data_IF_219757391470
#
_entry.id   IF_219757391470
#
_cell.length_a   1.000
_cell.length_b   1.000
_cell.length_c   1.000
_cell.angle_alpha   90.00
_cell.angle_beta   90.00
_cell.angle_gamma   90.00
#
_symmetry.space_group_name_H-M   'P 1'
#
loop_
_entity.id
_entity.type
_entity.pdbx_description
1 polymer ?
#
# COMPACT_ATOMS: atom_id res chain seq x y z
N UNK A 1 -1.02 16.10 6.00
CA UNK A 1 -1.18 16.68 5.32
C UNK A 1 -2.30 16.36 4.95
N UNK A 2 -3.70 16.90 4.54
CA UNK A 2 -5.27 15.85 4.33
C UNK A 2 -4.86 17.14 2.94
N UNK A 3 -5.09 15.98 1.77
CA UNK A 3 -5.25 16.37 0.83
C UNK A 3 -6.81 16.87 0.47
N UNK A 4 -7.10 18.10 1.21
CA UNK A 4 -8.61 18.29 0.54
C UNK A 4 -8.66 19.20 -0.89
N UNK A 5 -9.39 18.68 -1.83
CA UNK A 5 -9.51 19.07 -3.09
C UNK A 5 -9.50 20.58 -2.40
N UNK A 6 -8.67 21.56 -3.04
CA UNK A 6 -9.41 23.35 -3.34
C UNK A 6 -9.96 23.39 -4.51
N UNK A 7 -11.14 23.94 -3.66
CA UNK A 7 -12.27 23.90 -5.01
C UNK A 7 -11.05 25.27 -5.79
N UNK A 8 -10.71 25.23 -7.07
CA UNK A 8 -10.08 26.09 -8.13
C UNK A 8 -11.71 27.08 -7.94
N UNK A 9 -11.30 28.65 -7.90
CA UNK A 9 -12.13 29.53 -8.08
C UNK A 9 -11.80 30.04 -9.29
N UNK A 10 -13.01 29.56 -10.50
CA UNK A 10 -12.31 29.91 -11.55
C UNK A 10 -12.64 31.50 -11.64
N UNK A 11 -11.81 32.25 -11.23
CA UNK A 11 -11.74 33.57 -10.93
C UNK A 11 -11.90 34.29 -12.50
N UNK A 12 -11.85 33.70 -13.78
CA UNK A 12 -11.87 34.47 -14.68
C UNK A 12 -12.93 34.44 -15.59
N UNK A 13 -14.32 33.64 -14.94
CA UNK A 13 -15.19 32.97 -15.81
C UNK A 13 -16.47 34.15 -15.21
N UNK A 14 -16.39 35.36 -15.78
CA UNK A 14 -17.33 36.30 -15.64
C UNK A 14 -18.67 35.71 -16.21
N UNK A 15 -19.21 34.60 -15.32
CA UNK A 15 -20.77 34.35 -16.36
C UNK A 15 -21.77 35.66 -16.61
N UNK A 16 -21.74 35.46 -18.10
CA UNK A 16 -22.45 36.44 -18.74
C UNK A 16 -23.53 36.06 -18.81
N UNK A 17 -25.04 36.74 -18.88
CA UNK A 17 -26.27 36.43 -19.02
C UNK A 17 -26.62 35.17 -19.96
N UNK A 18 -25.53 35.09 -20.79
CA UNK A 18 -25.33 34.38 -22.02
C UNK A 18 -25.13 32.55 -21.70
N UNK A 19 -24.38 32.34 -20.95
CA UNK A 19 -24.30 31.06 -20.24
C UNK A 19 -25.46 30.03 -20.21
N UNK A 20 -27.01 31.10 -19.68
CA UNK A 20 -27.57 30.23 -19.53
C UNK A 20 -28.44 29.45 -20.69
N UNK A 21 -28.16 30.21 -21.43
CA UNK A 21 -28.91 29.64 -22.84
C UNK A 21 -28.07 28.57 -24.37
N UNK A 22 -27.07 28.41 -23.62
CA UNK A 22 -26.26 27.32 -23.73
C UNK A 22 -27.15 25.56 -23.95
N UNK A 23 -27.79 25.21 -24.70
CA UNK A 23 -27.79 23.73 -24.84
C UNK A 23 -26.66 23.17 -24.50
N UNK A 24 -26.08 21.96 -23.34
CA UNK A 24 -25.31 21.10 -23.00
C UNK A 24 -26.15 20.07 -24.05
N UNK A 25 -25.53 20.50 -25.56
CA UNK A 25 -26.05 19.17 -26.09
C UNK A 25 -25.68 17.88 -26.11
N UNK A 26 -26.43 16.91 -25.72
CA UNK A 26 -25.80 15.44 -26.13
C UNK A 26 -24.84 14.93 -26.77
N UNK A 27 -24.85 15.76 -28.30
CA UNK A 27 -23.95 15.69 -29.20
C UNK A 27 -22.46 16.12 -29.07
N UNK A 28 -21.81 16.67 -28.07
CA UNK A 28 -21.08 17.35 -27.61
C UNK A 28 -20.03 15.94 -27.22
N UNK A 29 -20.46 14.80 -26.94
CA UNK A 29 -19.86 13.73 -26.90
C UNK A 29 -18.96 12.93 -28.24
N UNK A 30 -19.41 13.88 -29.16
CA UNK A 30 -19.27 12.98 -30.72
C UNK A 30 -18.24 14.88 -31.27
N UNK A 31 -17.51 15.44 -30.59
CA UNK A 31 -16.70 16.06 -30.85
C UNK A 31 -15.50 16.08 -31.06
N UNK A 32 -14.82 15.22 -32.40
CA UNK A 32 -13.13 15.19 -32.48
C UNK A 32 -12.54 16.56 -33.42
N UNK A 33 -12.88 17.62 -32.91
CA UNK A 33 -12.28 18.70 -33.11
C UNK A 33 -11.60 19.58 -31.85
N UNK A 34 -10.26 20.18 -32.25
CA UNK A 34 -9.95 20.18 -30.61
C UNK A 34 -10.06 22.23 -30.77
N UNK A 35 -10.44 22.58 -29.38
CA UNK A 35 -10.96 24.22 -29.34
C UNK A 35 -10.65 25.24 -30.26
N UNK A 36 -8.86 24.66 -30.61
CA UNK A 36 -8.15 25.95 -31.95
C UNK A 36 -8.65 25.58 -33.10
N UNK A 37 -9.40 24.21 -33.58
CA UNK A 37 -10.25 24.23 -34.76
C UNK A 37 -11.56 24.85 -34.88
N UNK A 38 -12.12 24.39 -33.57
CA UNK A 38 -13.05 25.44 -33.72
C UNK A 38 -13.02 26.75 -33.78
N UNK A 39 -12.15 27.44 -33.22
CA UNK A 39 -11.64 28.96 -32.92
C UNK A 39 -11.58 29.26 -34.70
N UNK A 40 -10.44 28.69 -35.41
CA UNK A 40 -10.40 28.60 -36.89
C UNK A 40 -11.58 28.15 -37.83
N UNK A 41 -12.55 27.71 -37.66
CA UNK A 41 -13.88 27.30 -37.89
C UNK A 41 -14.64 28.60 -38.06
N UNK A 42 -14.01 29.45 -37.05
CA UNK A 42 -15.56 30.57 -36.35
C UNK A 42 -15.00 31.70 -37.17
N UNK A 43 -13.29 31.26 -37.29
CA UNK A 43 -12.65 32.63 -38.41
C UNK A 43 -13.12 32.52 -39.73
N UNK A 44 -13.26 31.61 -40.18
CA UNK A 44 -13.16 31.16 -41.30
C UNK A 44 -15.11 31.41 -41.79
N UNK A 45 -15.95 31.40 -40.94
CA UNK A 45 -17.08 31.03 -40.87
C UNK A 45 -17.68 33.28 -40.78
N UNK A 46 -17.01 34.18 -39.59
CA UNK A 46 -17.06 35.04 -39.35
C UNK A 46 -16.66 36.22 -41.03
N UNK A 47 -15.53 35.55 -41.67
CA UNK A 47 -14.96 35.94 -43.34
C UNK A 47 -16.14 35.83 -43.97
N UNK A 48 -16.51 34.41 -44.31
CA UNK A 48 -17.71 34.32 -45.22
C UNK A 48 -19.26 34.62 -44.81
N UNK A 49 -19.38 35.24 -43.40
CA UNK A 49 -20.89 35.70 -43.21
C UNK A 49 -20.84 37.78 -43.68
N UNK A 50 -19.33 37.89 -42.98
CA UNK A 50 -18.95 39.45 -43.50
C UNK A 50 -18.88 39.88 -45.31
N UNK A 51 -18.68 38.81 -46.18
CA UNK A 51 -18.81 38.83 -47.50
C UNK A 51 -20.08 38.70 -47.99
N UNK A 52 -20.64 37.79 -47.36
CA UNK A 52 -22.46 37.73 -47.59
C UNK A 52 -22.88 39.02 -47.77
N UNK A 53 -22.64 39.71 -46.09
CA UNK A 53 -23.46 40.68 -45.54
C UNK A 53 -23.05 42.22 -46.74
N UNK A 54 -21.70 42.17 -47.49
CA UNK A 54 -21.40 43.45 -48.38
C UNK A 54 -21.54 42.98 -49.54
N UNK A 55 -22.20 41.91 -49.60
CA UNK A 55 -22.79 41.46 -51.00
C UNK A 55 -23.68 41.78 -51.17
N UNK A 56 -24.62 41.76 -50.15
CA UNK A 56 -26.40 41.93 -50.21
C UNK A 56 -26.35 43.58 -49.85
N UNK A 57 -25.46 44.40 -49.45
CA UNK A 57 -25.39 45.93 -49.88
C UNK A 57 -24.89 46.42 -50.74
N UNK A 58 -24.70 45.54 -51.76
CA UNK A 58 -23.97 45.94 -53.19
C UNK A 58 -22.98 46.58 -53.38
N UNK A 59 -21.74 45.79 -52.10
CA UNK A 59 -20.24 46.65 -52.39
C UNK A 59 -19.86 45.27 -52.25
N UNK A 60 -19.46 44.52 -52.86
CA UNK A 60 -18.91 43.08 -52.94
C UNK A 60 -17.66 43.39 -52.79
N UNK A 61 -17.14 42.64 -51.81
CA UNK A 61 -15.14 42.63 -51.30
C UNK A 61 -14.44 41.79 -52.40
N UNK A 62 -13.31 42.25 -52.68
CA UNK A 62 -12.60 41.43 -53.86
C UNK A 62 -12.04 40.43 -53.38
N UNK A 63 -11.85 39.61 -54.13
CA UNK A 63 -11.60 37.80 -53.59
C UNK A 63 -11.00 37.58 -51.92
N UNK A 64 -9.63 38.46 -51.92
CA UNK A 64 -8.94 38.55 -51.20
C UNK A 64 -9.10 39.26 -49.75
N UNK A 65 -9.84 40.33 -50.13
CA UNK A 65 -9.92 41.29 -49.12
C UNK A 65 -11.33 41.41 -48.32
N UNK A 66 -10.41 41.87 -46.48
CA UNK A 66 -11.82 41.83 -45.82
C UNK A 66 -11.45 42.76 -45.01
N UNK A 67 -12.47 43.75 -44.15
CA UNK A 67 -12.23 44.98 -43.69
C UNK A 67 -11.49 45.20 -42.42
N UNK A 68 -9.57 46.16 -42.25
CA UNK A 68 -9.54 45.62 -41.67
C UNK A 68 -9.40 45.94 -39.94
N UNK A 69 -10.79 46.06 -39.61
CA UNK A 69 -11.51 45.68 -38.33
C UNK A 69 -11.77 44.74 -38.07
N UNK A 70 -12.57 44.13 -39.01
CA UNK A 70 -12.14 42.63 -38.89
C UNK A 70 -10.85 41.76 -38.64
N UNK A 71 -9.92 41.94 -39.72
CA UNK A 71 -9.15 41.49 -39.39
C UNK A 71 -8.06 41.76 -37.98
N UNK A 72 -8.37 42.62 -37.70
CA UNK A 72 -7.69 43.42 -36.22
C UNK A 72 -8.19 42.08 -35.36
N UNK A 73 -9.88 42.77 -35.69
CA UNK A 73 -10.59 41.76 -34.08
C UNK A 73 -10.08 39.65 -34.38
N UNK A 74 -10.24 38.86 -35.65
CA UNK A 74 -9.50 38.08 -35.56
C UNK A 74 -8.32 37.97 -35.06
N UNK A 75 -7.35 38.17 -35.27
CA UNK A 75 -6.07 38.14 -35.25
C UNK A 75 -6.05 38.94 -33.43
N UNK A 76 -6.62 39.38 -32.70
CA UNK A 76 -7.04 39.86 -31.86
C UNK A 76 -7.39 38.20 -30.75
N UNK A 77 -8.86 37.86 -31.42
CA UNK A 77 -9.41 36.51 -30.55
C UNK A 77 -8.58 35.14 -31.32
N UNK A 78 -7.71 35.26 -32.53
CA UNK A 78 -6.81 34.20 -32.39
C UNK A 78 -5.76 34.15 -31.41
N UNK A 79 -4.36 34.81 -30.98
CA UNK A 79 -4.28 35.50 -30.08
C UNK A 79 -4.39 35.14 -28.48
N UNK A 80 -5.86 35.53 -28.03
CA UNK A 80 -6.24 35.27 -26.72
C UNK A 80 -6.67 33.39 -27.21
N UNK A 81 -7.28 32.86 -27.69
CA UNK A 81 -7.30 31.86 -28.03
C UNK A 81 -6.28 30.74 -27.50
N UNK A 82 -5.24 30.87 -28.60
CA UNK A 82 -4.07 30.21 -28.04
C UNK A 82 -3.19 30.47 -26.84
N UNK A 83 -3.26 31.72 -26.66
CA UNK A 83 -2.89 32.11 -24.78
C UNK A 83 -3.96 31.31 -24.14
N UNK A 84 -5.41 31.36 -24.36
CA UNK A 84 -6.08 30.60 -23.33
C UNK A 84 -5.66 28.92 -23.50
N UNK A 85 -5.28 28.40 -24.57
CA UNK A 85 -5.37 26.63 -24.88
C UNK A 85 -3.99 26.50 -23.86
N UNK A 86 -3.29 27.42 -24.06
CA UNK A 86 -1.34 27.40 -23.08
C UNK A 86 -1.73 27.47 -21.88
N UNK A 87 -2.12 28.30 -21.40
CA UNK A 87 -2.79 28.32 -20.02
C UNK A 87 -3.22 27.22 -19.22
N UNK A 88 -4.76 26.90 -20.42
CA UNK A 88 -5.60 25.35 -20.14
C UNK A 88 -4.38 24.22 -19.92
N UNK A 89 -3.31 23.66 -20.88
CA UNK A 89 -2.25 22.99 -20.67
C UNK A 89 -1.50 22.86 -19.73
N UNK A 90 -0.54 24.38 -19.41
CA UNK A 90 -0.16 25.01 -18.64
C UNK A 90 -0.73 23.80 -16.82
N UNK A 91 -1.96 24.47 -16.53
CA UNK A 91 -2.94 24.15 -15.88
C UNK A 91 -2.69 22.95 -15.14
N UNK A 92 -3.26 22.14 -16.55
CA UNK A 92 -3.52 20.65 -16.64
C UNK A 92 -1.97 19.86 -16.13
N UNK A 93 -0.71 19.97 -17.16
CA UNK A 93 0.24 19.49 -16.98
C UNK A 93 0.62 19.78 -15.19
N UNK A 94 0.29 20.83 -14.34
CA UNK A 94 0.46 21.03 -12.96
C UNK A 94 -0.46 19.85 -12.14
N UNK A 95 -1.66 19.90 -12.76
CA UNK A 95 -2.45 19.35 -11.60
C UNK A 95 -1.89 17.29 -11.85
N UNK A 96 -1.49 16.51 -13.17
CA UNK A 96 -0.84 15.66 -13.63
C UNK A 96 0.39 15.16 -12.90
N UNK A 97 0.99 16.54 -12.47
CA UNK A 97 2.69 16.13 -12.11
C UNK A 97 1.96 15.93 -10.32
N UNK A 98 1.07 17.29 -9.53
CA UNK A 98 0.65 16.81 -8.29
C UNK A 98 0.03 15.80 -8.45
N UNK A 99 -1.01 14.62 -9.08
CA UNK A 99 -1.22 13.67 -8.76
C UNK A 99 -0.08 12.18 -9.12
N UNK A 100 0.76 12.74 -9.84
CA UNK A 100 1.87 11.84 -10.07
C UNK A 100 2.78 11.72 -8.80
N UNK A 101 3.09 12.61 -8.06
CA UNK A 101 3.07 12.76 -6.32
C UNK A 101 2.43 12.31 -5.28
N UNK A 102 0.87 12.58 -5.51
CA UNK A 102 0.51 11.28 -4.71
C UNK A 102 0.29 10.07 -5.22
N UNK A 103 0.39 9.63 -6.20
CA UNK A 103 0.74 8.13 -6.55
C UNK A 103 2.14 7.67 -6.02
N UNK A 104 3.28 8.39 -5.75
CA UNK A 104 4.07 8.01 -5.05
C UNK A 104 3.99 7.99 -3.81
N UNK A 105 2.96 8.74 -3.10
CA UNK A 105 3.20 8.14 -1.80
C UNK A 105 1.77 7.16 -1.39
N UNK A 106 1.30 7.24 -2.49
CA UNK A 106 -0.17 6.25 -1.73
C UNK A 106 -0.20 4.75 -1.66
N UNK A 107 0.67 4.28 -1.94
CA UNK A 107 1.61 2.93 -1.90
C UNK A 107 2.01 2.71 -0.21
N UNK A 108 2.24 3.78 0.27
CA UNK A 108 3.05 3.66 1.55
C UNK A 108 1.62 3.82 2.62
N UNK A 109 0.86 4.48 2.43
CA UNK A 109 -0.50 4.66 3.44
C UNK A 109 -1.25 3.64 3.27
N UNK A 110 -1.55 3.01 1.96
CA UNK A 110 -2.31 1.65 2.03
C UNK A 110 -2.30 0.75 2.92
N UNK A 111 -0.26 0.49 2.26
CA UNK A 111 0.50 -0.55 3.47
C UNK A 111 0.82 -0.08 4.37
N UNK A 112 1.12 0.52 4.88
CA UNK A 112 0.76 1.16 6.76
C UNK A 112 -0.67 0.52 7.42
N UNK A 113 -1.39 0.83 6.91
CA UNK A 113 -3.09 0.60 7.21
C UNK A 113 -3.04 -1.29 7.13
N UNK A 114 -2.85 -1.81 6.00
CA UNK A 114 -2.65 -2.92 6.37
C UNK A 114 -2.03 -3.23 7.38
N UNK A 115 -0.66 -2.72 7.59
CA UNK A 115 -0.18 -3.73 9.14
C UNK A 115 -0.43 -3.42 10.22
N UNK A 116 -1.55 -2.30 10.03
CA UNK A 116 -2.08 -1.72 11.60
C UNK A 116 -3.95 -2.73 11.60
N UNK A 117 -3.75 -3.00 10.76
CA UNK A 117 -5.29 -3.77 10.97
C UNK A 117 -4.68 -5.47 11.06
N UNK A 118 -3.65 -6.04 10.31
CA UNK A 118 -3.34 -7.02 10.84
C UNK A 118 -2.94 -6.82 12.07
N UNK A 119 -1.93 -6.07 12.98
CA UNK A 119 -1.78 -5.87 14.11
C UNK A 119 -2.82 -6.13 15.03
N UNK A 120 -4.18 -5.42 14.80
CA UNK A 120 -5.48 -5.28 15.73
C UNK A 120 -5.74 -6.49 15.62
N UNK A 121 -5.79 -7.41 14.66
CA UNK A 121 -6.61 -8.70 14.45
C UNK A 121 -6.00 -9.79 14.92
N UNK A 122 -4.41 -9.76 15.27
CA UNK A 122 -4.04 -10.47 16.07
C UNK A 122 -3.63 -10.10 17.23
N UNK A 123 -3.63 -9.17 18.12
CA UNK A 123 -3.83 -8.50 19.53
C UNK A 123 -5.22 -8.91 19.70
N UNK A 124 -6.50 -8.39 19.22
CA UNK A 124 -8.01 -8.79 19.62
C UNK A 124 -7.60 -10.41 19.71
N UNK A 125 -7.39 -11.40 18.75
CA UNK A 125 -7.57 -12.82 18.76
C UNK A 125 -6.61 -13.65 20.23
N UNK A 126 -5.44 -13.13 20.12
CA UNK A 126 -4.76 -13.59 21.26
C UNK A 126 -5.11 -13.08 22.58
N UNK A 127 -5.94 -11.36 22.62
CA UNK A 127 -6.32 -11.16 23.90
C UNK A 127 -7.17 -12.46 24.01
N UNK A 128 -8.03 -12.58 23.58
CA UNK A 128 -9.72 -13.31 23.56
C UNK A 128 -9.10 -14.72 24.05
N UNK A 129 -7.96 -15.63 23.42
CA UNK A 129 -7.27 -16.51 24.12
C UNK A 129 -6.74 -16.10 25.34
N UNK A 130 -6.20 -15.26 25.85
CA UNK A 130 -5.49 -15.44 26.95
C UNK A 130 -6.59 -14.69 27.92
N UNK A 131 -7.42 -13.96 27.18
CA UNK A 131 -8.68 -14.08 28.73
C UNK A 131 -8.97 -15.31 29.48
N UNK A 132 -9.43 -15.79 28.41
CA UNK A 132 -10.16 -17.42 28.58
C UNK A 132 -9.30 -18.06 29.02
N UNK A 133 -8.33 -17.98 28.99
CA UNK A 133 -6.59 -18.69 29.98
C UNK A 133 -6.68 -17.89 31.02
N UNK A 134 -6.87 -16.80 31.44
CA UNK A 134 -6.70 -16.30 32.40
C UNK A 134 -7.75 -16.49 33.66
N UNK A 135 -8.67 -16.76 33.33
CA UNK A 135 -9.96 -17.09 33.74
C UNK A 135 -9.95 -18.60 34.95
N UNK A 136 -9.22 -19.29 33.97
CA UNK A 136 -9.03 -20.75 34.54
C UNK A 136 -7.74 -20.79 35.31
N UNK A 137 -6.84 -20.24 34.80
CA UNK A 137 -5.78 -19.71 35.55
C UNK A 137 -5.81 -19.09 37.03
N UNK A 138 -6.50 -18.13 37.05
CA UNK A 138 -6.87 -17.53 38.71
C UNK A 138 -7.98 -18.75 39.64
N UNK A 139 -8.69 -19.51 38.75
CA UNK A 139 -9.48 -20.81 39.43
C UNK A 139 -8.59 -21.47 39.62
N UNK A 140 -7.29 -22.20 39.23
CA UNK A 140 -6.08 -22.88 39.57
C UNK A 140 -5.22 -22.36 40.77
N UNK A 141 -5.05 -21.05 40.65
CA UNK A 141 -4.64 -20.32 42.06
C UNK A 141 -5.36 -20.00 42.80
N UNK A 142 -6.17 -19.80 43.14
CA UNK A 142 -7.47 -20.11 44.54
C UNK A 142 -7.32 -21.63 45.52
N UNK A 143 -7.60 -22.49 44.22
CA UNK A 143 -7.29 -24.36 44.81
C UNK A 143 -5.66 -24.33 45.36
N UNK A 144 -4.53 -23.92 44.64
CA UNK A 144 -3.35 -24.27 45.38
C UNK A 144 -3.22 -22.98 46.38
N UNK A 145 -4.00 -22.07 46.55
CA UNK A 145 -3.87 -22.03 47.82
C UNK A 145 -4.77 -22.36 49.13
N UNK A 146 -5.66 -22.52 48.67
CA UNK A 146 -6.76 -23.54 49.24
C UNK A 146 -6.05 -24.63 49.83
N UNK A 147 -5.38 -25.43 48.79
CA UNK A 147 -4.98 -26.70 49.42
C UNK A 147 -3.30 -26.36 50.12
N UNK A 148 -2.52 -25.43 49.55
CA UNK A 148 -1.97 -24.92 51.26
C UNK A 148 -2.17 -24.43 52.39
N UNK A 149 -3.44 -23.75 52.38
CA UNK A 149 -3.97 -23.70 53.62
C UNK A 149 -4.59 -24.93 54.75
N UNK A 150 -4.66 -26.04 53.87
CA UNK A 150 -4.76 -27.50 54.42
C UNK A 150 -3.70 -28.20 54.92
N UNK A 151 -2.34 -27.44 54.37
CA UNK A 151 -1.47 -28.10 55.33
C UNK A 151 -1.05 -27.41 56.33
N UNK A 152 -1.60 -28.44 57.58
CA UNK A 152 -1.80 -27.54 58.90
C UNK A 152 -0.85 -28.77 59.80
N UNK A 153 0.41 -28.55 61.24
CA UNK A 153 0.93 -29.04 61.42
C UNK A 153 0.16 -30.18 61.75
N UNK A 154 -0.91 -30.38 62.33
CA UNK A 154 -1.88 -31.60 62.83
C UNK A 154 -1.71 -32.81 61.92
N UNK A 155 -1.19 -32.47 60.27
CA UNK A 155 -1.27 -33.48 59.50
C UNK A 155 0.28 -34.07 59.99
N UNK A 156 1.12 -33.91 60.29
CA UNK A 156 2.43 -35.19 60.86
C UNK A 156 2.12 -35.42 61.39
N UNK A 157 1.08 -36.17 61.93
CA UNK A 157 0.84 -37.37 62.49
C UNK A 157 0.38 -38.45 62.38
N UNK A 158 1.03 -40.08 62.03
CA UNK A 158 0.98 -41.06 61.72
C UNK A 158 -0.56 -41.70 61.26
N UNK A 159 -1.42 -41.03 62.21
CA UNK A 159 -2.86 -40.96 61.89
C UNK A 159 -3.59 -40.48 60.79
N UNK A 160 -2.91 -39.27 60.31
CA UNK A 160 -3.08 -38.52 59.07
C UNK A 160 -2.54 -38.91 57.72
N UNK A 161 -1.80 -39.96 57.70
CA UNK A 161 -1.28 -40.01 56.46
C UNK A 161 -2.41 -40.37 54.80
N UNK A 162 -3.06 -40.49 55.38
CA UNK A 162 -4.47 -40.76 54.58
C UNK A 162 -4.71 -39.58 53.56
N UNK A 163 -5.16 -38.27 54.86
CA UNK A 163 -5.23 -37.33 54.54
C UNK A 163 -4.41 -36.70 53.46
N UNK A 164 -2.90 -36.74 53.95
CA UNK A 164 -1.75 -35.80 52.89
C UNK A 164 -1.90 -36.61 51.97
N UNK A 165 -1.74 -38.08 51.62
CA UNK A 165 -2.08 -38.39 50.60
C UNK A 165 -3.21 -37.56 49.55
N UNK A 166 -4.28 -37.67 49.89
CA UNK A 166 -5.58 -37.63 49.38
C UNK A 166 -5.20 -35.78 48.94
N UNK A 167 -4.54 -35.03 49.88
CA UNK A 167 -3.84 -33.90 49.14
C UNK A 167 -2.87 -33.76 48.11
N UNK A 168 -1.80 -34.39 48.49
CA UNK A 168 -1.07 -34.57 46.84
C UNK A 168 -1.90 -35.04 46.14
N UNK A 169 -2.95 -35.89 46.27
CA UNK A 169 -3.05 -37.00 45.02
C UNK A 169 -3.99 -35.43 44.24
N UNK A 170 -4.91 -34.78 44.96
CA UNK A 170 -5.44 -33.57 44.41
C UNK A 170 -4.42 -32.37 44.33
N UNK A 171 -3.35 -32.12 44.58
CA UNK A 171 -2.32 -31.27 44.16
C UNK A 171 -1.92 -31.70 42.53
N UNK A 172 -1.60 -32.81 42.33
CA UNK A 172 -0.63 -33.33 40.88
C UNK A 172 -1.94 -33.25 39.98
N UNK A 173 -3.22 -33.25 40.31
CA UNK A 173 -3.96 -33.28 39.46
C UNK A 173 -4.54 -32.06 38.89
N UNK A 174 -4.41 -30.86 40.31
CA UNK A 174 -4.71 -29.45 39.77
C UNK A 174 -3.13 -29.14 38.57
N UNK A 175 -2.07 -29.57 38.89
CA UNK A 175 -0.82 -29.41 38.62
C UNK A 175 -0.79 -29.46 37.00
N UNK A 176 -1.05 -30.84 36.98
CA UNK A 176 -1.43 -31.96 35.71
C UNK A 176 -1.91 -30.84 34.73
N UNK A 177 -3.26 -30.59 35.35
CA UNK A 177 -4.38 -29.35 34.44
C UNK A 177 -3.71 -28.24 34.06
N UNK A 178 -3.34 -27.60 34.76
CA UNK A 178 -2.70 -26.29 35.13
C UNK A 178 -1.64 -26.58 33.18
N UNK A 179 -0.47 -27.12 34.20
CA UNK A 179 0.43 -27.82 32.89
C UNK A 179 -0.09 -27.88 31.33
N UNK A 180 -0.96 -28.69 31.68
CA UNK A 180 -1.70 -28.97 30.40
C UNK A 180 -2.33 -27.50 29.94
N UNK A 181 -3.12 -26.80 30.34
CA UNK A 181 -3.48 -25.91 29.93
C UNK A 181 -2.69 -24.76 29.64
N UNK A 182 -1.27 -24.58 30.14
CA UNK A 182 -0.32 -23.63 30.05
C UNK A 182 0.17 -24.40 28.06
N UNK A 183 0.17 -25.18 28.02
CA UNK A 183 0.71 -26.03 27.26
C UNK A 183 -0.54 -25.39 25.91
N UNK A 184 -1.39 -25.83 26.16
CA UNK A 184 -2.56 -25.44 24.47
C UNK A 184 -2.73 -24.01 24.60
N UNK A 185 -2.69 -23.49 25.68
CA UNK A 185 -2.84 -21.71 25.14
C UNK A 185 -1.77 -21.29 24.46
N UNK A 186 -0.32 -21.71 25.12
CA UNK A 186 0.96 -21.25 24.36
C UNK A 186 0.17 -21.70 23.21
N UNK A 187 0.21 -23.06 22.56
CA UNK A 187 0.18 -23.62 21.02
C UNK A 187 -1.26 -22.39 20.31
N UNK A 188 -2.40 -22.66 21.03
CA UNK A 188 -3.25 -21.34 20.42
C UNK A 188 -2.72 -20.29 20.06
N UNK A 189 -2.01 -19.51 20.83
CA UNK A 189 -1.22 -18.25 20.52
C UNK A 189 -0.54 -18.54 19.57
N UNK A 190 0.52 -19.55 19.28
CA UNK A 190 1.03 -19.46 18.45
C UNK A 190 0.50 -19.50 16.95
N UNK A 191 -0.48 -20.42 16.65
CA UNK A 191 -1.81 -20.62 15.76
C UNK A 191 -2.10 -19.81 15.18
N UNK A 192 -2.54 -18.45 16.29
CA UNK A 192 -3.19 -17.14 15.73
C UNK A 192 -2.49 -16.34 15.13
N UNK A 193 -1.02 -16.01 15.47
CA UNK A 193 0.23 -15.39 15.09
C UNK A 193 0.33 -15.81 13.29
N UNK A 194 0.53 -16.97 13.37
CA UNK A 194 0.69 -18.15 12.33
C UNK A 194 -0.10 -17.51 11.00
N UNK A 195 -1.33 -18.09 11.41
CA UNK A 195 -2.97 -17.43 10.51
C UNK A 195 -2.66 -16.07 10.44
N UNK A 196 -2.42 -15.42 10.93
CA UNK A 196 -3.02 -13.87 10.97
C UNK A 196 -1.45 -13.39 9.98
N UNK A 197 -0.24 -13.74 10.36
CA UNK A 197 0.99 -13.39 9.60
C UNK A 197 0.87 -14.05 7.56
N UNK A 198 0.40 -15.38 7.64
CA UNK A 198 -0.10 -15.80 6.23
C UNK A 198 -1.21 -14.58 5.75
N UNK A 199 -2.28 -14.61 6.23
CA UNK A 199 -3.21 -13.52 6.53
C UNK A 199 -3.07 -12.19 5.56
N UNK A 200 -1.78 -11.53 6.64
CA UNK A 200 -1.17 -10.43 6.27
C UNK A 200 -0.14 -10.69 5.04
N UNK A 201 0.37 -11.36 4.95
CA UNK A 201 1.20 -11.46 3.91
C UNK A 201 0.48 -11.70 2.57
N UNK A 202 -0.63 -12.24 2.53
CA UNK A 202 -1.87 -12.78 1.40
C UNK A 202 -1.96 -11.16 1.10
N UNK A 203 -2.68 -10.38 1.78
CA UNK A 203 -3.62 -9.33 2.10
C UNK A 203 -2.53 -8.40 1.18
N UNK A 204 -1.06 -8.24 1.88
CA UNK A 204 0.16 -7.02 1.46
C UNK A 204 0.60 -7.31 0.13
N UNK A 205 0.90 -8.64 -0.74
CA UNK A 205 0.97 -9.10 -1.73
C UNK A 205 -0.44 -8.73 -2.90
N UNK A 206 -1.47 -8.76 -2.31
CA UNK A 206 -2.79 -8.83 -3.20
C UNK A 206 -2.99 -7.18 -3.81
N UNK A 207 -2.52 -6.59 -2.39
CA UNK A 207 -2.66 -4.70 -2.66
C UNK A 207 -1.58 -4.45 -3.74
N UNK A 208 -0.54 -4.70 -3.36
CA UNK A 208 0.97 -4.36 -4.08
C UNK A 208 0.62 -4.63 -5.73
N UNK A 209 -0.13 -5.67 -6.18
CA UNK A 209 -0.63 -6.07 -7.61
C UNK A 209 -1.08 -4.92 -8.12
N UNK A 210 -2.08 -4.65 -7.25
CA UNK A 210 -3.22 -4.22 -7.93
C UNK A 210 -2.74 -2.54 -7.43
N UNK A 211 -1.56 -1.79 -6.78
CA UNK A 211 -1.33 -0.88 -6.71
C UNK A 211 -0.46 -0.86 -8.21
N UNK A 212 0.25 -1.59 -8.29
CA UNK A 212 1.82 -1.80 -9.65
C UNK A 212 0.46 -1.48 -10.99
N UNK A 213 -0.58 -2.45 -11.17
CA UNK A 213 -1.71 -2.18 -11.82
C UNK A 213 -2.13 -1.14 -12.59
N UNK A 214 -2.46 -0.46 -11.12
CA UNK A 214 -3.32 0.93 -10.98
C UNK A 214 -2.22 2.08 -11.94
N UNK A 215 -0.93 2.13 -11.31
CA UNK A 215 -0.08 2.83 -11.82
C UNK A 215 0.87 2.59 -12.92
N UNK A 216 0.34 1.30 -13.42
CA UNK A 216 0.83 1.21 -15.28
C UNK A 216 -0.17 1.84 -16.05
N UNK A 217 -1.60 1.73 -15.03
CA UNK A 217 -2.86 2.48 -16.13
C UNK A 217 -2.61 4.18 -15.96
N UNK A 218 -2.19 4.45 -14.71
CA UNK A 218 -2.30 6.19 -14.98
C UNK A 218 -1.53 7.23 -15.82
N UNK A 219 -2.15 7.70 -16.08
CA UNK A 219 -1.12 9.20 -16.75
C UNK A 219 -0.76 10.04 -16.04
N UNK A 220 0.70 10.48 -16.40
CA UNK A 220 1.87 10.99 -15.79
C UNK A 220 2.77 11.94 -16.33
N UNK A 221 3.23 13.10 -16.01
CA UNK A 221 3.68 14.30 -16.66
C UNK A 221 4.44 13.94 -17.70
N UNK A 222 5.49 13.15 -17.94
CA UNK A 222 5.61 12.85 -19.04
C UNK A 222 5.26 12.18 -20.74
N UNK A 223 3.67 11.71 -20.36
CA UNK A 223 2.75 11.54 -21.28
C UNK A 223 2.07 12.40 -22.06
N UNK A 224 2.23 13.40 -21.16
CA UNK A 224 1.60 14.89 -21.99
C UNK A 224 2.80 15.45 -22.95
N UNK A 225 2.68 15.99 -23.85
CA UNK A 225 3.84 16.54 -24.86
C UNK A 225 3.64 17.82 -24.44
N UNK A 226 5.42 18.28 -23.92
CA UNK A 226 5.23 19.40 -23.52
C UNK A 226 4.84 20.67 -24.58
N UNK A 227 4.13 21.64 -24.28
CA UNK A 227 3.86 23.01 -25.04
C UNK A 227 4.90 22.91 -26.01
N UNK A 228 4.56 23.04 -27.04
CA UNK A 228 5.55 23.29 -28.10
C UNK A 228 6.07 24.40 -27.74
N UNK A 229 7.54 24.48 -28.13
CA UNK A 229 8.11 25.39 -28.31
C UNK A 229 8.18 26.27 -29.49
N UNK A 230 7.34 27.25 -28.85
CA UNK A 230 6.95 28.40 -30.29
C UNK A 230 7.50 28.44 -30.89
N UNK A 231 6.95 28.17 -32.64
CA UNK A 231 7.89 28.31 -33.76
C UNK A 231 8.84 28.63 -33.95
N UNK A 232 9.94 28.47 -34.41
CA UNK A 232 10.97 29.11 -34.87
C UNK A 232 11.39 30.90 -34.62
N UNK A 233 12.31 30.61 -34.08
CA UNK A 233 13.58 31.34 -34.06
C UNK A 233 14.95 30.72 -33.60
N UNK A 234 15.98 30.73 -34.68
CA UNK A 234 17.32 30.79 -34.11
C UNK A 234 17.06 31.91 -33.07
N UNK A 235 18.13 31.05 -31.95
CA UNK A 235 18.81 32.61 -31.18
C UNK A 235 17.76 33.49 -30.33
N UNK A 236 17.15 33.20 -29.48
CA UNK A 236 16.34 33.76 -27.84
C UNK A 236 16.98 33.02 -26.66
N UNK A 237 18.24 33.18 -25.81
CA UNK A 237 18.35 32.98 -24.86
C UNK A 237 17.21 33.93 -23.65
N UNK A 238 16.18 33.23 -23.68
CA UNK A 238 14.82 33.76 -22.80
C UNK A 238 14.64 32.28 -22.26
N UNK A 239 15.49 32.38 -21.20
CA UNK A 239 15.41 30.95 -19.71
C UNK A 239 13.75 31.40 -19.26
N UNK A 240 12.88 30.90 -19.19
CA UNK A 240 11.91 30.98 -18.36
C UNK A 240 11.50 29.54 -18.56
N UNK A 241 11.98 28.52 -17.23
CA UNK A 241 10.98 27.90 -16.59
C UNK A 241 9.64 26.77 -17.30
N UNK A 242 10.27 25.91 -17.87
CA UNK A 242 9.62 24.51 -17.90
C UNK A 242 9.98 23.52 -17.71
N UNK A 243 11.35 23.54 -17.96
CA UNK A 243 12.05 22.09 -17.31
C UNK A 243 12.80 21.71 -16.21
N UNK A 244 12.69 20.86 -15.78
CA UNK A 244 13.37 20.07 -14.12
C UNK A 244 14.69 20.17 -14.81
N UNK A 245 15.67 21.31 -14.33
CA UNK A 245 17.06 22.19 -14.76
C UNK A 245 17.79 20.60 -14.39
N UNK A 246 18.61 19.64 -15.52
CA UNK A 246 18.98 18.93 -15.30
C UNK A 246 19.81 18.95 -14.13
N UNK A 247 19.75 18.50 -13.24
CA UNK A 247 20.95 18.46 -11.76
C UNK A 247 22.17 17.91 -12.18
N UNK A 248 23.28 18.86 -12.64
CA UNK A 248 24.62 17.85 -12.59
C UNK A 248 24.77 16.21 -12.28
N UNK A 249 24.80 15.43 -13.13
CA UNK A 249 25.05 14.11 -12.40
C UNK A 249 26.14 13.81 -12.15
N UNK A 250 26.41 13.37 -10.64
CA UNK A 250 27.75 12.98 -10.10
C UNK A 250 28.18 12.02 -11.07
N UNK A 251 29.62 12.01 -10.90
CA UNK A 251 30.29 11.02 -11.37
C UNK A 251 30.15 9.45 -11.07
N UNK A 252 29.77 9.35 -10.16
CA UNK A 252 29.39 8.22 -9.65
C UNK A 252 27.95 7.68 -10.30
N UNK A 253 27.22 8.81 -10.57
CA UNK A 253 25.96 8.16 -11.11
C UNK A 253 25.83 8.23 -12.85
N UNK A 254 26.74 9.00 -13.33
CA UNK A 254 27.44 8.65 -14.88
C UNK A 254 28.42 7.73 -14.80
N UNK A 255 29.29 7.16 -14.01
CA UNK A 255 29.92 5.63 -14.21
C UNK A 255 28.68 4.65 -13.68
N UNK A 256 27.64 4.30 -12.99
CA UNK A 256 26.18 3.50 -12.91
C UNK A 256 25.67 3.93 -14.15
N UNK A 257 25.13 4.94 -14.68
CA UNK A 257 24.63 5.10 -15.73
C UNK A 257 25.65 4.48 -17.28
N UNK A 258 26.81 4.69 -17.34
CA UNK A 258 27.55 3.75 -17.89
C UNK A 258 27.56 2.44 -18.49
N UNK A 259 28.15 2.08 -16.97
CA UNK A 259 27.82 0.68 -16.64
C UNK A 259 26.14 -0.07 -17.11
N UNK A 260 25.21 0.40 -16.73
CA UNK A 260 23.86 0.04 -17.53
C UNK A 260 24.25 -0.14 -19.13
N UNK A 261 24.46 1.18 -19.51
CA UNK A 261 25.06 1.04 -20.66
C UNK A 261 25.42 0.04 -21.49
N UNK A 262 26.33 -0.19 -21.12
CA UNK A 262 27.51 -1.56 -21.61
C UNK A 262 27.42 -2.77 -20.95
N UNK A 263 26.04 -3.03 -20.12
CA UNK A 263 25.98 -4.52 -19.36
C UNK A 263 24.61 -5.04 -19.58
N UNK A 264 23.30 -3.68 -19.86
CA UNK A 264 22.30 -3.83 -19.36
C UNK A 264 22.38 -3.74 -18.34
N UNK A 265 20.50 -3.06 -18.25
CA UNK A 265 19.82 -3.22 -16.72
C UNK A 265 18.89 -5.08 -16.93
N UNK A 266 20.19 -5.80 -15.81
CA UNK A 266 19.80 -7.14 -15.33
C UNK A 266 18.17 -7.31 -15.09
N UNK A 267 17.29 -6.47 -15.05
CA UNK A 267 15.79 -6.28 -14.54
C UNK A 267 15.06 -5.55 -15.50
N UNK A 268 15.81 -5.14 -16.47
CA UNK A 268 14.99 -4.57 -17.77
C UNK A 268 14.06 -5.73 -18.31
N UNK A 269 12.74 -5.86 -18.57
CA UNK A 269 12.11 -6.69 -19.85
C UNK A 269 11.83 -6.16 -20.65
N UNK A 270 11.72 -6.63 -21.72
CA UNK A 270 11.45 -6.39 -23.05
C UNK A 270 9.74 -6.91 -23.33
N UNK A 271 8.96 -5.93 -24.23
CA UNK A 271 7.74 -5.85 -24.45
C UNK A 271 7.59 -7.30 -24.96
N UNK A 272 6.41 -8.07 -24.43
CA UNK A 272 6.04 -9.49 -25.61
C UNK A 272 5.71 -8.88 -26.82
N UNK A 273 5.44 -10.06 -27.64
CA UNK A 273 5.01 -9.66 -29.43
C UNK A 273 3.82 -9.14 -29.18
N UNK A 274 2.43 -9.94 -28.24
CA UNK A 274 1.28 -8.82 -28.11
C UNK A 274 1.71 -7.58 -28.17
N UNK A 275 2.18 -7.39 -26.73
CA UNK A 275 3.09 -6.34 -26.50
C UNK A 275 2.80 -4.78 -27.65
N UNK A 276 3.61 -5.55 -28.14
CA UNK A 276 4.66 -4.41 -29.48
C UNK A 276 3.68 -4.45 -30.60
N UNK A 277 2.95 -5.18 -31.29
CA UNK A 277 1.72 -5.50 -32.13
C UNK A 277 0.51 -4.59 -31.65
N UNK A 278 0.08 -4.28 -30.83
CA UNK A 278 -0.93 -3.62 -30.21
C UNK A 278 -0.47 -2.27 -29.84
N UNK A 279 0.81 -1.74 -29.77
CA UNK A 279 1.55 -0.41 -29.41
C UNK A 279 1.45 0.25 -31.30
N UNK A 280 2.44 -1.01 -32.01
CA UNK A 280 1.91 -0.75 -33.29
C UNK A 280 0.81 -0.60 -34.37
N UNK A 281 -0.03 -1.04 -33.84
CA UNK A 281 -1.99 -1.21 -33.99
C UNK A 281 -2.45 0.26 -33.77
N UNK A 282 -2.01 0.56 -32.49
CA UNK A 282 -2.34 1.95 -31.80
C UNK A 282 -1.37 3.01 -32.99
N UNK A 283 -0.46 2.96 -33.01
CA UNK A 283 0.81 3.88 -33.52
C UNK A 283 1.11 4.44 -32.39
N UNK A 284 1.41 3.79 -31.04
CA UNK A 284 2.16 4.22 -29.64
C UNK A 284 3.59 3.57 -29.80
N UNK A 285 4.40 4.77 -28.81
CA UNK A 285 5.62 3.94 -28.52
C UNK A 285 5.37 3.64 -27.19
N UNK A 286 6.35 2.73 -26.65
CA UNK A 286 6.28 2.27 -25.47
C UNK A 286 6.39 3.40 -24.33
N UNK A 287 5.55 4.01 -23.28
CA UNK A 287 5.12 4.92 -22.64
C UNK A 287 6.96 5.24 -21.43
N UNK A 288 6.67 4.24 -20.94
CA UNK A 288 7.91 3.58 -19.85
C UNK A 288 8.66 2.74 -19.99
N UNK A 289 9.84 2.37 -19.54
CA UNK A 289 10.51 0.94 -19.69
C UNK A 289 9.68 -0.07 -18.88
N UNK A 290 9.91 -1.19 -18.84
CA UNK A 290 9.58 -2.22 -18.35
C UNK A 290 10.70 -2.96 -17.24
N UNK A 291 10.22 -3.42 -16.27
CA UNK A 291 11.13 -3.65 -15.29
C UNK A 291 10.79 -4.88 -14.17
N UNK A 292 11.46 -6.12 -14.35
CA UNK A 292 11.25 -7.07 -13.07
C UNK A 292 11.27 -6.39 -11.99
N UNK A 293 10.46 -6.98 -11.19
CA UNK A 293 10.73 -6.39 -9.86
C UNK A 293 10.61 -7.28 -8.56
N UNK A 294 11.69 -7.68 -8.22
CA UNK A 294 12.03 -8.82 -7.01
C UNK A 294 10.78 -8.93 -6.35
N UNK A 295 10.15 -10.04 -5.66
CA UNK A 295 9.63 -10.44 -4.62
C UNK A 295 10.30 -9.75 -3.31
N UNK A 296 9.15 -10.17 -2.66
CA UNK A 296 9.62 -10.53 -0.74
C UNK A 296 9.99 -11.72 -0.93
N UNK A 297 11.01 -11.48 0.01
CA UNK A 297 11.54 -13.27 0.81
C UNK A 297 10.53 -14.47 1.03
N UNK A 298 10.84 -15.59 0.82
CA UNK A 298 9.35 -16.07 0.49
C UNK A 298 8.91 -16.36 2.31
N UNK A 299 7.91 -16.01 2.88
CA UNK A 299 7.42 -16.38 4.30
C UNK A 299 7.95 -17.59 4.06
N UNK A 300 8.95 -17.83 5.90
CA UNK A 300 9.68 -18.61 6.28
C UNK A 300 8.51 -19.59 6.68
N UNK A 301 8.35 -20.83 6.23
CA UNK A 301 7.30 -21.60 6.99
C UNK A 301 7.73 -21.66 8.25
N UNK A 302 6.56 -20.88 9.27
CA UNK A 302 6.75 -20.70 10.81
C UNK A 302 7.21 -21.57 11.29
N UNK A 303 8.97 -22.01 11.58
CA UNK A 303 9.00 -22.79 12.22
C UNK A 303 9.18 -23.00 13.65
N UNK A 304 7.65 -23.83 14.00
CA UNK A 304 7.71 -24.28 15.26
C UNK A 304 8.81 -25.14 16.02
N UNK A 305 9.44 -24.14 16.55
CA UNK A 305 10.34 -24.53 17.65
C UNK A 305 9.39 -26.43 17.88
N UNK A 306 10.67 -27.08 18.39
CA UNK A 306 10.26 -28.38 18.77
C UNK A 306 9.67 -28.86 19.78
N UNK A 307 10.07 -27.88 20.40
CA UNK A 307 9.68 -28.02 22.10
C UNK A 307 8.40 -27.10 22.42
N UNK A 308 7.33 -26.87 21.23
CA UNK A 308 6.22 -26.30 21.15
C UNK A 308 5.29 -27.30 20.67
N UNK A 309 6.21 -27.77 19.65
CA UNK A 309 5.23 -29.07 18.72
C UNK A 309 4.98 -30.09 20.16
N UNK A 310 5.77 -30.25 20.69
CA UNK A 310 5.81 -31.53 21.89
C UNK A 310 4.46 -31.46 23.06
N UNK A 311 3.65 -29.69 22.79
CA UNK A 311 2.62 -29.31 23.75
C UNK A 311 1.63 -29.99 23.30
N UNK A 312 1.13 -30.86 22.21
CA UNK A 312 -0.09 -31.30 21.79
C UNK A 312 0.24 -32.43 20.88
N UNK A 313 -0.75 -33.28 21.24
CA UNK A 313 -0.53 -34.85 20.11
C UNK A 313 -1.80 -34.65 18.87
N UNK A 314 -2.45 -32.95 19.01
CA UNK A 314 -3.45 -33.15 17.95
C UNK A 314 -3.20 -31.53 17.12
N UNK A 315 -2.85 -30.58 17.51
CA UNK A 315 -1.89 -29.36 16.88
C UNK A 315 -1.96 -29.10 15.97
N UNK A 316 -3.04 -29.35 15.30
CA UNK A 316 -2.58 -29.44 13.58
C UNK A 316 -2.18 -27.71 13.28
N UNK A 317 -1.18 -26.79 13.17
CA UNK A 317 -0.95 -26.08 12.31
C UNK A 317 -1.57 -25.98 10.92
N UNK A 318 -2.71 -24.65 10.56
CA UNK A 318 -3.11 -24.77 9.14
C UNK A 318 -2.47 -25.45 8.04
N UNK A 319 -2.41 -26.09 7.30
CA UNK A 319 -1.05 -26.43 5.97
C UNK A 319 -1.35 -24.75 5.49
N UNK A 320 0.15 -24.80 4.77
CA UNK A 320 -0.06 -23.41 3.80
C UNK A 320 -0.53 -23.67 2.60
N UNK A 321 -1.22 -22.32 2.03
CA UNK A 321 -1.86 -22.51 1.23
C UNK A 321 -0.67 -21.68 -0.34
N UNK A 322 -1.01 -22.15 -1.42
CA UNK A 322 -0.10 -21.71 -2.46
C UNK A 322 -0.28 -19.90 -2.21
N UNK A 323 -1.08 -20.00 -2.01
CA UNK A 323 -0.80 -18.24 -1.97
C UNK A 323 -0.46 -17.79 -0.69
N UNK A 324 -0.01 -18.62 0.24
CA UNK A 324 0.99 -18.24 1.06
C UNK A 324 2.48 -18.10 1.04
N UNK A 325 2.68 -18.41 -0.49
CA UNK A 325 3.91 -18.70 -0.53
C UNK A 325 4.51 -17.71 -2.02
N UNK A 326 3.32 -17.04 -2.58
CA UNK A 326 3.61 -16.07 -3.45
C UNK A 326 4.49 -15.02 -2.62
N UNK A 327 5.48 -14.92 -3.67
CA UNK A 327 6.47 -13.99 -3.77
C UNK A 327 6.05 -12.46 -4.19
N UNK A 328 5.12 -11.92 -4.63
CA UNK A 328 4.67 -10.83 -5.12
C UNK A 328 6.23 -10.38 -6.17
N UNK A 329 6.31 -11.02 -7.02
CA UNK A 329 7.27 -10.95 -8.14
C UNK A 329 5.87 -10.54 -8.75
N UNK A 330 6.43 -9.12 -9.74
CA UNK A 330 5.60 -8.68 -10.91
C UNK A 330 6.68 -8.05 -11.80
N UNK A 331 5.75 -7.88 -13.04
CA UNK A 331 6.75 -6.92 -14.01
C UNK A 331 6.11 -5.81 -14.17
N UNK A 332 6.19 -4.60 -14.09
CA UNK A 332 5.50 -3.25 -14.35
C UNK A 332 6.09 -1.84 -14.66
N UNK A 333 5.68 -0.93 -15.16
CA UNK A 333 6.41 -0.06 -15.36
C UNK A 333 7.48 0.96 -14.72
N UNK A 334 8.74 1.25 -15.16
CA UNK A 334 9.59 2.33 -14.72
C UNK A 334 9.53 3.41 -14.27
N UNK A 335 8.30 3.35 -12.91
CA UNK A 335 8.17 5.36 -12.60
C UNK A 335 8.43 5.67 -11.03
N UNK A 336 8.92 7.02 -10.88
CA UNK A 336 8.99 6.86 -9.08
C UNK A 336 7.76 6.26 -8.49
N UNK A 337 7.01 6.36 -8.69
CA UNK A 337 5.55 5.91 -7.50
C UNK A 337 5.78 4.23 -7.81
N UNK A 338 6.25 3.33 -8.78
CA UNK A 338 6.53 2.21 -8.72
C UNK A 338 7.61 2.06 -8.02
N UNK A 339 8.71 2.92 -8.15
CA UNK A 339 10.12 2.77 -6.91
C UNK A 339 9.50 2.97 -5.14
N UNK A 340 8.72 3.75 -5.29
CA UNK A 340 7.33 3.80 -4.06
C UNK A 340 6.94 2.82 -3.62
N UNK A 341 5.85 2.45 -4.41
CA UNK A 341 5.55 1.05 -4.15
C UNK A 341 6.08 -0.23 -3.71
N UNK A 342 7.68 -0.50 -4.36
CA UNK A 342 8.37 -1.33 -3.68
C UNK A 342 9.21 -0.73 -2.59
N UNK A 343 9.46 0.03 -2.33
CA UNK A 343 10.16 0.05 -1.33
C UNK A 343 9.35 -0.20 -0.25
N UNK A 344 7.77 0.70 -0.15
CA UNK A 344 7.07 0.71 0.34
C UNK A 344 6.30 -0.36 1.11
N UNK A 345 6.38 -1.64 0.14
CA UNK A 345 5.96 -3.12 0.28
C UNK A 345 7.09 -4.41 0.90
N UNK A 346 8.46 -3.38 0.49
CA UNK A 346 9.76 -4.16 1.42
C UNK A 346 9.54 -3.47 3.10
N UNK A 347 9.28 -1.75 3.31
CA UNK A 347 9.77 -1.33 4.47
C UNK A 347 8.37 -2.18 5.46
N UNK A 348 6.92 -2.67 5.23
CA UNK A 348 6.14 -2.78 5.68
C UNK A 348 6.20 -4.36 5.59
N UNK A 349 6.67 -5.03 4.69
CA UNK A 349 7.00 -6.27 5.32
C UNK A 349 8.32 -6.61 6.64
N UNK A 350 8.77 -5.95 6.26
CA UNK A 350 9.89 -6.16 7.29
C UNK A 350 9.39 -5.39 8.64
N UNK A 351 8.62 -4.47 8.76
CA UNK A 351 8.54 -4.50 10.06
C UNK A 351 7.40 -5.25 10.56
N UNK A 352 6.40 -5.67 9.79
CA UNK A 352 5.56 -6.59 10.40
C UNK A 352 6.34 -7.73 10.95
N UNK A 353 7.50 -8.30 10.18
CA UNK A 353 8.22 -9.65 10.73
C UNK A 353 9.06 -9.37 11.78
N UNK A 354 9.64 -8.11 11.80
CA UNK A 354 10.17 -7.56 13.25
C UNK A 354 9.42 -7.49 14.55
N UNK A 355 8.16 -7.13 14.19
CA UNK A 355 6.94 -6.88 15.02
C UNK A 355 6.70 -8.33 15.24
N UNK A 356 6.54 -9.04 14.43
CA UNK A 356 6.11 -10.30 14.90
C UNK A 356 6.82 -11.45 15.55
N UNK A 357 7.89 -11.15 15.37
CA UNK A 357 9.45 -12.11 15.76
C UNK A 357 9.30 -11.23 17.13
N UNK A 358 9.74 -10.12 17.51
CA UNK A 358 9.69 -9.64 18.78
C UNK A 358 8.05 -9.79 19.69
N UNK A 359 7.36 -10.05 19.06
CA UNK A 359 6.38 -10.78 19.78
C UNK A 359 5.86 -11.51 20.20
N UNK A 360 6.01 -12.88 19.64
CA UNK A 360 6.52 -14.24 19.97
C UNK A 360 7.47 -14.52 20.57
N UNK A 361 8.43 -14.20 20.65
CA UNK A 361 9.83 -14.19 21.66
C UNK A 361 9.08 -13.88 22.69
N UNK A 362 8.90 -12.65 23.06
CA UNK A 362 7.71 -12.26 24.19
C UNK A 362 6.37 -13.58 24.71
N UNK A 363 6.26 -14.06 24.04
CA UNK A 363 5.18 -14.72 24.24
C UNK A 363 5.51 -16.50 24.31
N UNK A 364 6.42 -16.29 24.24
CA UNK A 364 7.80 -17.95 24.72
C UNK A 364 8.32 -17.21 25.28
N UNK A 365 8.50 -16.67 25.85
CA UNK A 365 8.97 -16.10 27.29
C UNK A 365 8.37 -16.39 28.44
N UNK A 366 7.11 -15.85 27.99
CA UNK A 366 5.53 -15.80 29.53
C UNK A 366 5.49 -17.01 29.22
N UNK A 367 4.78 -18.09 28.63
CA UNK A 367 4.44 -19.46 28.68
C UNK A 367 5.72 -20.45 29.16
N UNK A 368 6.47 -20.17 28.68
CA UNK A 368 7.74 -21.25 29.36
C UNK A 368 8.32 -20.64 31.36
N UNK A 369 8.10 -19.44 31.41
CA UNK A 369 8.21 -18.89 33.02
C UNK A 369 6.74 -19.89 33.75
N UNK A 370 5.22 -19.39 33.38
CA UNK A 370 4.55 -20.36 33.76
C UNK A 370 4.51 -21.70 34.01
N UNK A 371 5.21 -22.04 32.68
CA UNK A 371 5.40 -23.47 32.84
C UNK A 371 6.29 -24.32 34.47
N UNK A 372 7.83 -23.09 33.78
CA UNK A 372 8.68 -23.61 35.08
C UNK A 372 8.79 -23.38 36.35
N UNK A 373 7.20 -22.38 36.37
CA UNK A 373 6.91 -21.73 37.93
C UNK A 373 6.08 -23.03 38.29
N UNK A 374 4.83 -23.38 37.95
CA UNK A 374 4.04 -24.48 37.99
C UNK A 374 5.10 -25.54 38.28
N UNK A 375 5.76 -26.41 37.57
CA UNK A 375 7.11 -27.24 38.14
C UNK A 375 7.54 -26.89 39.20
N UNK A 376 8.60 -25.92 39.50
CA UNK A 376 9.45 -25.52 40.69
C UNK A 376 8.01 -25.91 41.98
N UNK A 377 7.11 -25.29 41.89
CA UNK A 377 5.64 -25.59 42.74
C UNK A 377 5.41 -26.71 42.97
N UNK A 378 5.43 -27.50 42.33
CA UNK A 378 5.07 -28.90 42.30
C UNK A 378 6.00 -29.82 43.35
N UNK A 379 7.38 -29.26 42.72
CA UNK A 379 8.57 -29.95 42.97
C UNK A 379 8.46 -29.68 45.12
N UNK A 380 8.54 -28.13 44.79
CA UNK A 380 8.75 -27.57 46.47
C UNK A 380 7.01 -28.11 47.16
N UNK A 381 6.43 -28.22 46.70
CA UNK A 381 5.12 -29.31 47.65
C UNK A 381 5.53 -30.49 47.92
N UNK A 382 6.30 -31.46 46.86
CA UNK A 382 6.72 -32.66 47.22
C UNK A 382 8.15 -32.90 48.12
N UNK A 383 8.68 -32.23 48.29
CA UNK A 383 9.61 -31.84 49.53
C UNK A 383 8.94 -31.20 50.25
N UNK A 384 8.11 -30.47 50.76
CA UNK A 384 7.33 -30.27 51.93
C UNK A 384 6.53 -31.10 52.91
N UNK A 385 5.89 -31.77 51.64
CA UNK A 385 4.86 -32.95 52.14
C UNK A 385 5.83 -34.14 52.72
N UNK A 386 7.02 -34.32 52.22
CA UNK A 386 8.35 -35.68 52.86
C UNK A 386 8.84 -35.06 53.92
N UNK A 387 9.16 -33.53 53.85
CA UNK A 387 9.56 -32.83 55.51
C UNK A 387 8.30 -33.38 56.28
N UNK A 388 7.37 -33.23 56.16
CA UNK A 388 6.47 -33.50 57.55
C UNK A 388 5.96 -34.65 57.59
N UNK A 389 6.00 -35.74 56.99
CA UNK A 389 6.72 -37.33 57.42
C UNK A 389 7.59 -37.77 58.03
N UNK A 390 9.10 -37.08 58.01
CA UNK A 390 9.88 -37.44 58.72
C UNK A 390 10.07 -36.97 59.83
N UNK A 391 9.29 -35.84 59.68
CA UNK A 391 9.34 -35.35 61.44
C UNK A 391 8.07 -35.35 62.62
N UNK A 392 7.62 -37.02 61.49
CA UNK A 392 6.85 -37.96 62.76
C UNK A 392 7.11 -38.94 63.51
#
# INVERSE_FOLDING_TARGET
>A
MQLAPQPVKDDMEASTKYDADAPVDAASAAVSKSFLDITKQFEVQCVADTRALFAAEGKPLDDHSIPDTLQAYLHEQHEKSVAYVRHQVAAYRAQVHAFEAALATAPRVAMEDIVRRAKSAVQSRVGAVEAAFQKQFLAWEGLKDQHRAKLTPDLCSPNQVAVVEGLCVKEATRTAAMQEAIRAVRWQVLVEYVVNARGFHRRLVAVFRAMMSILDTCTMTADIQPPAASGGAEGSNSHEDTEPTHKRKSLKRLRKALRKLEQGDPLAVELSEDERDALDEANETQRFPKRAWPGLPAVPAFDVAASIKQDTADGVVPPADPADVDTAVCVAYLTDAHRAAVKSRNETHAAYCGWLDETMDAMGRKYTTLLREEELWFLNWGKLTQSMRQDS
#
